data_IF_240846703728
#
_entry.id   IF_240846703728
#
_cell.length_a   1.000
_cell.length_b   1.000
_cell.length_c   1.000
_cell.angle_alpha   90.00
_cell.angle_beta   90.00
_cell.angle_gamma   90.00
#
_symmetry.space_group_name_H-M   'P 1'
#
loop_
_entity.id
_entity.type
_entity.pdbx_description
1 polymer ?
#
# COMPACT_ATOMS: atom_id res chain seq x y z
N UNK A 1 5.14 -31.43 -23.11
CA UNK A 1 5.51 -30.49 -22.57
C UNK A 1 4.38 -29.26 -22.55
N UNK A 2 3.85 -29.27 -21.90
CA UNK A 2 2.38 -28.16 -21.55
C UNK A 2 2.60 -27.07 -20.77
N UNK A 3 2.73 -26.00 -20.89
CA UNK A 3 2.91 -24.89 -20.61
C UNK A 3 1.72 -24.41 -19.44
N UNK A 4 1.52 -24.94 -18.46
CA UNK A 4 0.46 -23.82 -17.76
C UNK A 4 0.79 -22.49 -17.23
N UNK A 5 0.13 -22.11 -17.36
CA UNK A 5 -0.49 -20.43 -16.88
C UNK A 5 0.84 -19.12 -17.38
N UNK A 6 -0.01 -18.07 -17.23
CA UNK A 6 0.10 -17.15 -16.02
C UNK A 6 -1.85 -16.69 -15.94
N UNK A 7 -2.09 -17.17 -14.57
CA UNK A 7 -3.40 -16.70 -14.56
C UNK A 7 -3.34 -15.80 -13.49
N UNK A 8 -2.06 -15.29 -13.52
CA UNK A 8 -1.56 -13.61 -12.78
C UNK A 8 -1.91 -12.53 -13.57
N UNK A 9 -1.84 -12.57 -14.61
CA UNK A 9 -2.46 -11.41 -15.13
C UNK A 9 -3.66 -10.42 -14.88
N UNK A 10 -4.71 -11.55 -15.05
CA UNK A 10 -6.22 -11.00 -15.14
C UNK A 10 -6.63 -10.22 -13.75
N UNK A 11 -5.83 -10.73 -12.54
CA UNK A 11 -5.98 -10.84 -11.45
C UNK A 11 -5.63 -9.03 -10.10
N UNK A 12 -4.35 -9.26 -11.49
CA UNK A 12 -3.55 -7.63 -11.41
C UNK A 12 -4.63 -6.64 -11.69
N UNK A 13 -5.02 -6.74 -12.66
CA UNK A 13 -5.87 -5.19 -13.12
C UNK A 13 -7.43 -5.26 -12.41
N UNK A 14 -7.97 -6.05 -11.63
CA UNK A 14 -9.51 -5.55 -11.18
C UNK A 14 -9.10 -5.34 -9.85
N UNK A 15 -7.73 -5.21 -9.12
CA UNK A 15 -7.15 -3.98 -8.41
C UNK A 15 -6.54 -3.22 -7.95
N UNK A 16 -5.77 -2.59 -9.56
CA UNK A 16 -5.85 -1.51 -9.95
C UNK A 16 -7.02 -0.17 -10.25
N UNK A 17 -8.28 -0.96 -10.17
CA UNK A 17 -9.05 0.01 -10.54
C UNK A 17 -10.29 0.75 -9.30
N UNK A 18 -9.95 -0.19 -7.98
CA UNK A 18 -10.10 0.50 -6.70
C UNK A 18 -8.87 1.23 -5.49
N UNK A 19 -7.86 1.52 -6.18
CA UNK A 19 -7.00 2.54 -5.38
C UNK A 19 -8.14 3.78 -4.69
N UNK A 20 -8.78 3.41 -3.74
CA UNK A 20 -9.48 4.58 -2.93
C UNK A 20 -8.84 5.51 -1.45
N UNK A 21 -7.80 4.51 -1.00
CA UNK A 21 -7.46 5.29 -0.17
C UNK A 21 -6.03 5.91 -0.26
N UNK A 22 -5.10 6.40 0.03
CA UNK A 22 -3.96 6.80 0.32
C UNK A 22 -3.75 6.58 1.98
N UNK A 23 -2.54 6.03 2.14
CA UNK A 23 -1.98 5.69 3.13
C UNK A 23 -0.51 6.38 2.95
N UNK A 24 -0.57 7.04 4.41
CA UNK A 24 1.22 7.97 4.20
C UNK A 24 1.83 7.05 5.79
N UNK A 25 2.51 6.78 5.44
CA UNK A 25 3.90 6.15 6.41
C UNK A 25 4.95 6.87 6.62
N UNK A 26 4.99 7.74 8.39
CA UNK A 26 6.06 8.20 8.78
C UNK A 26 7.09 7.49 9.30
N UNK A 27 8.57 7.40 9.09
CA UNK A 27 9.79 7.25 9.64
C UNK A 27 10.34 8.64 10.30
N UNK A 28 10.03 8.06 11.56
CA UNK A 28 10.79 9.44 12.39
C UNK A 28 12.53 8.84 12.14
N UNK A 29 12.96 9.99 12.11
CA UNK A 29 14.43 9.92 11.43
C UNK A 29 15.53 10.28 13.40
N UNK A 30 16.56 9.48 13.38
CA UNK A 30 17.24 9.52 14.84
C UNK A 30 17.17 10.80 14.93
N UNK A 31 17.30 12.47 14.12
CA UNK A 31 17.02 13.92 14.35
C UNK A 31 15.56 13.89 13.54
N UNK A 32 15.06 14.98 14.31
CA UNK A 32 13.97 15.56 13.95
C UNK A 32 13.58 15.88 12.57
N UNK A 33 15.03 16.70 11.63
CA UNK A 33 14.66 17.23 10.29
C UNK A 33 14.76 15.95 9.59
N UNK A 34 15.09 14.92 9.52
CA UNK A 34 15.35 13.76 8.60
C UNK A 34 13.59 12.75 9.14
N UNK A 35 13.29 13.47 9.30
CA UNK A 35 11.52 12.60 9.16
C UNK A 35 11.21 12.10 8.09
N UNK A 36 11.28 10.66 7.30
CA UNK A 36 10.89 10.68 6.61
C UNK A 36 9.49 9.92 6.08
N UNK A 37 8.73 10.56 4.78
CA UNK A 37 6.94 10.37 4.71
C UNK A 37 6.97 9.53 3.25
N UNK A 38 6.16 8.41 3.54
CA UNK A 38 6.07 8.07 2.47
C UNK A 38 4.15 7.86 1.75
N UNK A 39 4.28 8.13 0.66
CA UNK A 39 2.60 7.79 0.55
C UNK A 39 2.72 7.04 -0.65
N UNK A 40 1.32 5.87 -0.21
CA UNK A 40 0.92 5.31 -1.38
C UNK A 40 -0.40 4.74 -1.34
N UNK A 41 -0.83 4.83 -2.29
CA UNK A 41 -1.93 4.11 -3.03
C UNK A 41 -2.57 3.08 -2.73
N UNK A 42 -3.84 2.73 -2.36
CA UNK A 42 -3.82 1.31 -1.76
C UNK A 42 -6.25 1.77 -1.76
N UNK A 43 -6.35 0.11 -1.92
CA UNK A 43 -7.70 -0.33 -1.57
C UNK A 43 -8.11 0.02 -0.51
N UNK A 44 -9.23 -0.34 -0.13
CA UNK A 44 -9.92 -0.07 2.04
C UNK A 44 -9.01 -1.86 1.96
N UNK A 45 -9.21 -2.68 1.83
CA UNK A 45 -8.61 -3.63 2.63
C UNK A 45 -7.16 -3.78 2.66
N UNK A 46 -6.57 -3.14 1.42
CA UNK A 46 -5.05 -3.26 1.56
C UNK A 46 -4.77 -1.97 2.29
N UNK A 47 -5.16 -1.14 2.58
CA UNK A 47 -4.95 -0.10 3.68
C UNK A 47 -5.26 -0.50 4.87
N UNK A 48 -6.57 -1.08 5.17
CA UNK A 48 -6.53 -1.75 6.67
C UNK A 48 -6.00 -3.12 7.05
N UNK A 49 -5.26 -4.00 6.30
CA UNK A 49 -4.03 -4.69 6.20
C UNK A 49 -2.96 -4.02 6.59
N UNK A 50 -2.49 -2.96 5.86
CA UNK A 50 -1.40 -2.51 6.05
C UNK A 50 -1.36 -1.38 7.41
N UNK A 51 -2.65 -0.81 7.88
CA UNK A 51 -2.48 -0.32 8.92
C UNK A 51 -2.23 -0.94 10.38
N UNK A 52 -2.90 -2.41 10.13
CA UNK A 52 -2.73 -3.52 11.21
C UNK A 52 -1.49 -3.29 11.52
N UNK A 53 -0.98 -3.81 10.50
CA UNK A 53 0.61 -4.46 10.82
C UNK A 53 1.72 -3.44 10.94
N UNK A 54 1.08 -2.19 10.35
CA UNK A 54 1.77 -0.90 10.89
C UNK A 54 2.03 -0.55 12.10
N UNK A 55 0.40 -0.68 12.96
CA UNK A 55 0.37 -0.11 14.63
C UNK A 55 0.95 -1.06 15.21
N UNK A 56 0.61 -2.53 14.32
CA UNK A 56 1.85 -3.49 15.85
C UNK A 56 3.23 -3.31 15.73
N UNK A 57 3.76 -3.08 14.17
CA UNK A 57 5.36 -2.69 14.44
C UNK A 57 5.57 -1.02 14.91
N UNK A 58 4.60 -0.60 15.34
CA UNK A 58 4.93 1.06 16.37
C UNK A 58 5.33 2.07 15.27
N UNK A 59 5.20 1.84 13.77
CA UNK A 59 4.70 2.73 13.05
C UNK A 59 3.44 3.15 13.09
N UNK A 60 4.03 4.65 12.42
CA UNK A 60 2.97 6.09 12.55
C UNK A 60 2.59 6.29 11.35
N UNK A 61 0.96 5.94 11.46
CA UNK A 61 0.52 5.86 9.71
C UNK A 61 -1.07 6.93 9.69
N UNK A 62 -1.36 7.05 8.97
CA UNK A 62 -2.20 7.71 8.49
C UNK A 62 -3.23 7.60 7.02
N UNK A 63 -3.90 6.96 7.23
CA UNK A 63 -5.15 6.86 6.12
C UNK A 63 -6.07 7.68 5.36
N UNK A 64 -6.37 8.23 4.45
CA UNK A 64 -7.30 9.26 3.84
C UNK A 64 -7.94 8.77 2.26
N UNK A 65 -8.94 9.61 2.05
CA UNK A 65 -9.30 9.00 0.58
C UNK A 65 -8.97 10.08 -0.35
N UNK A 66 -8.30 11.31 0.33
CA UNK A 66 -7.12 12.02 -0.93
C UNK A 66 -6.04 11.07 -2.05
N UNK A 67 -6.73 10.57 -2.77
CA UNK A 67 -5.87 10.11 -3.94
C UNK A 67 -5.06 10.84 -4.74
N UNK A 68 -4.15 11.21 -5.33
CA UNK A 68 -3.69 12.00 -5.87
C UNK A 68 -3.24 11.17 -7.21
N UNK A 69 -3.35 11.57 -8.07
CA UNK A 69 -2.75 10.93 -9.72
C UNK A 69 -0.64 11.00 -9.24
N UNK A 70 -0.44 9.67 -9.67
CA UNK A 70 0.85 9.50 -9.43
C UNK A 70 1.28 8.99 -8.31
N UNK A 71 0.49 8.48 -7.10
CA UNK A 71 0.92 7.83 -6.18
C UNK A 71 1.39 6.94 -6.81
N UNK A 72 2.17 6.08 -6.44
CA UNK A 72 2.44 4.70 -6.04
C UNK A 72 1.66 4.05 -5.63
N UNK A 73 1.48 2.76 -5.91
CA UNK A 73 0.89 1.67 -5.38
C UNK A 73 1.62 1.00 -3.99
N UNK A 74 0.88 0.79 -2.99
CA UNK A 74 1.10 -0.26 -2.14
C UNK A 74 2.17 -1.33 -2.30
N UNK A 75 3.54 -1.30 -1.92
CA UNK A 75 4.10 -2.78 -2.30
C UNK A 75 3.64 -3.83 -1.84
N UNK A 76 2.60 -4.05 -0.57
CA UNK A 76 2.50 -5.30 -0.15
C UNK A 76 1.18 -6.15 -0.81
N UNK A 77 0.61 -4.86 -1.91
CA UNK A 77 -0.72 -5.66 -2.54
C UNK A 77 -0.38 -7.25 -3.13
N UNK A 78 0.58 -7.85 -2.57
CA UNK A 78 0.66 -9.36 -3.20
C UNK A 78 0.70 -10.16 -1.95
N UNK A 79 1.05 -9.52 -0.86
CA UNK A 79 0.94 -10.32 0.43
C UNK A 79 -0.43 -10.49 1.07
N UNK A 80 -1.50 -10.05 0.57
CA UNK A 80 -2.79 -10.19 1.19
C UNK A 80 -3.57 -10.64 0.64
N UNK A 81 -3.22 -12.21 -0.44
CA UNK A 81 -4.21 -12.20 -1.15
C UNK A 81 -5.21 -13.71 -0.66
#
# INVERSE_FOLDING_TARGET
MDATAPATAERDNHSRDNLTRRVTVYFDGPVPDNALVLEYAATNTEAWEFTSAAVYSGLTVTVDSKIRPGLRRLPCHTLWR
#
